data_IF_075761932933
#
_entry.id   IF_075761932933
#
_cell.length_a   1.000
_cell.length_b   1.000
_cell.length_c   1.000
_cell.angle_alpha   90.00
_cell.angle_beta   90.00
_cell.angle_gamma   90.00
#
_symmetry.space_group_name_H-M   'P 1'
#
loop_
_entity.id
_entity.type
_entity.pdbx_description
1 polymer ?
#
# COMPACT_ATOMS: atom_id res chain seq x y z
N UNK A 1 -7.98 21.31 17.06
CA UNK A 1 -7.07 20.31 16.53
C UNK A 1 -6.27 20.39 15.28
N UNK A 2 -5.05 20.28 16.06
CA UNK A 2 -4.02 20.95 15.06
C UNK A 2 -2.89 19.89 14.40
N UNK A 3 -3.79 18.17 14.35
CA UNK A 3 -3.34 17.54 14.00
C UNK A 3 -3.86 16.41 13.17
N UNK A 4 -3.20 15.95 12.29
CA UNK A 4 -3.92 14.91 11.34
C UNK A 4 -4.81 13.73 11.54
N UNK A 5 -5.50 13.51 10.92
CA UNK A 5 -6.57 12.32 10.88
C UNK A 5 -6.09 11.38 9.70
N UNK A 6 -5.47 10.48 10.49
CA UNK A 6 -5.66 8.88 9.39
C UNK A 6 -6.74 7.87 9.45
N UNK A 7 -7.27 7.57 8.09
CA UNK A 7 -7.99 6.88 7.78
C UNK A 7 -7.28 5.48 7.17
N UNK A 8 -7.52 4.24 7.33
CA UNK A 8 -8.06 3.22 6.44
C UNK A 8 -9.81 2.96 6.01
N UNK A 9 -10.03 3.78 4.68
CA UNK A 9 -11.43 3.94 4.08
C UNK A 9 -11.56 2.50 3.97
N UNK A 10 -12.67 1.72 4.48
CA UNK A 10 -13.28 0.94 4.36
C UNK A 10 -14.27 0.81 5.66
N UNK A 11 -15.96 0.27 4.59
CA UNK A 11 -17.05 0.28 4.94
C UNK A 11 -17.23 -1.42 5.68
N UNK A 12 -17.32 -1.13 7.14
CA UNK A 12 -17.38 -2.78 7.97
C UNK A 12 -18.18 -3.56 7.19
N UNK A 13 -19.51 -3.02 7.34
CA UNK A 13 -20.54 -3.32 7.32
C UNK A 13 -21.14 -4.07 5.53
N UNK A 14 -20.38 -3.35 4.38
CA UNK A 14 -20.37 -3.51 2.79
C UNK A 14 -19.12 -5.09 3.03
N UNK A 15 -17.82 -4.89 3.58
CA UNK A 15 -16.78 -5.56 3.65
C UNK A 15 -16.82 -7.17 4.41
N UNK A 16 -18.28 -7.01 5.08
CA UNK A 16 -18.31 -7.86 6.38
C UNK A 16 -18.30 -9.34 5.72
N UNK A 17 -17.45 -10.42 5.98
CA UNK A 17 -17.24 -11.81 5.06
C UNK A 17 -16.58 -11.63 4.38
N UNK A 18 -16.16 -10.50 3.51
CA UNK A 18 -15.45 -10.89 2.09
C UNK A 18 -13.72 -11.19 2.08
N UNK A 19 -13.44 -11.84 1.64
CA UNK A 19 -12.02 -12.39 1.33
C UNK A 19 -11.47 -12.27 0.09
N UNK A 20 -11.74 -11.67 -0.71
CA UNK A 20 -11.06 -11.03 -1.75
C UNK A 20 -11.83 -9.87 -1.76
N UNK A 21 -11.16 -9.15 -3.62
CA UNK A 21 -11.87 -8.26 -4.65
C UNK A 21 -13.32 -8.89 -5.12
N UNK A 22 -14.24 -8.16 -5.16
CA UNK A 22 -15.85 -8.22 -5.94
C UNK A 22 -15.60 -8.05 -7.65
N UNK A 23 -15.98 -9.51 -7.59
CA UNK A 23 -15.59 -9.18 -9.45
C UNK A 23 -15.56 -10.63 -9.90
N UNK A 24 -15.42 -10.70 -11.34
CA UNK A 24 -14.99 -11.62 -12.08
C UNK A 24 -14.28 -12.97 -11.30
N UNK A 25 -13.65 -12.70 -10.77
CA UNK A 25 -12.35 -13.49 -9.76
C UNK A 25 -12.96 -14.36 -9.35
N UNK A 26 -13.52 -13.71 -7.93
CA UNK A 26 -14.37 -13.92 -6.88
C UNK A 26 -15.01 -15.10 -7.12
N UNK A 27 -16.18 -14.80 -7.87
CA UNK A 27 -17.10 -15.69 -8.63
C UNK A 27 -16.41 -17.29 -8.96
N UNK A 28 -15.72 -16.79 -9.98
CA UNK A 28 -15.02 -17.80 -10.58
C UNK A 28 -13.94 -19.10 -9.30
N UNK A 29 -13.68 -18.43 -8.33
CA UNK A 29 -13.31 -19.28 -7.09
C UNK A 29 -14.11 -19.42 -6.16
N UNK A 30 -15.35 -18.73 -6.46
CA UNK A 30 -15.81 -19.61 -4.96
C UNK A 30 -15.56 -18.54 -3.69
N UNK A 31 -14.87 -17.41 -3.86
CA UNK A 31 -14.47 -16.36 -2.73
C UNK A 31 -15.52 -15.20 -2.68
N UNK A 32 -15.96 -15.47 -1.50
CA UNK A 32 -17.02 -13.72 -0.33
C UNK A 32 -16.12 -12.41 -1.48
N UNK A 33 -16.79 -11.76 -2.23
CA UNK A 33 -16.12 -10.50 -1.93
C UNK A 33 -16.29 -9.68 -1.36
N UNK A 34 -15.40 -8.65 -1.70
CA UNK A 34 -15.53 -7.16 -0.94
C UNK A 34 -15.47 -6.30 -2.03
N UNK A 35 -16.74 -5.61 -2.18
CA UNK A 35 -17.21 -4.31 -3.31
C UNK A 35 -15.88 -3.61 -3.02
N UNK A 36 -15.75 -2.61 -4.63
CA UNK A 36 -14.96 -1.46 -4.40
C UNK A 36 -15.94 -0.34 -3.56
N UNK A 37 -17.19 -0.50 -3.69
CA UNK A 37 -18.12 0.38 -2.83
C UNK A 37 -17.62 0.75 -1.33
N UNK A 38 -17.04 -0.34 -1.07
CA UNK A 38 -16.80 -0.17 0.63
C UNK A 38 -15.65 0.84 0.80
N UNK A 39 -15.03 0.71 0.04
CA UNK A 39 -13.70 1.67 0.18
C UNK A 39 -14.47 3.57 -0.16
N UNK A 40 -14.83 3.44 -1.33
CA UNK A 40 -15.33 5.04 -2.23
C UNK A 40 -16.44 5.04 -1.18
N UNK A 41 -17.11 4.77 -0.87
CA UNK A 41 -18.43 4.95 0.03
C UNK A 41 -17.68 5.83 1.65
N UNK A 42 -16.77 4.98 2.06
CA UNK A 42 -16.17 5.74 3.04
C UNK A 42 -15.08 6.75 2.68
N UNK A 43 -14.65 6.73 1.85
CA UNK A 43 -14.13 8.11 1.03
C UNK A 43 -14.57 9.27 0.98
N UNK A 44 -15.62 9.18 0.48
CA UNK A 44 -16.96 10.23 0.15
C UNK A 44 -17.59 10.80 1.32
N UNK A 45 -17.96 9.81 2.41
CA UNK A 45 -18.46 10.26 3.64
C UNK A 45 -17.54 10.91 4.29
N UNK A 46 -15.95 10.57 4.63
CA UNK A 46 -14.57 11.33 5.27
C UNK A 46 -14.67 12.60 4.67
N UNK A 47 -14.52 12.42 3.19
CA UNK A 47 -14.24 14.32 2.69
C UNK A 47 -15.72 14.99 2.90
N UNK A 48 -16.72 14.68 2.85
CA UNK A 48 -17.69 15.57 3.55
C UNK A 48 -17.80 15.96 5.01
N UNK A 49 -17.17 15.05 5.74
CA UNK A 49 -16.44 15.30 7.13
C UNK A 49 -14.97 16.46 7.12
N UNK A 50 -14.64 16.24 6.34
CA UNK A 50 -13.53 17.43 5.97
C UNK A 50 -13.74 18.49 5.48
N UNK A 51 -14.64 18.97 4.53
CA UNK A 51 -15.46 20.28 3.90
C UNK A 51 -16.39 20.71 5.34
N UNK A 52 -16.82 20.01 6.26
CA UNK A 52 -17.72 20.70 7.35
C UNK A 52 -16.54 20.92 8.46
N UNK A 53 -15.68 20.09 8.64
CA UNK A 53 -14.61 20.32 9.70
C UNK A 53 -13.73 21.27 9.50
N UNK A 54 -13.15 21.31 8.12
CA UNK A 54 -11.80 22.08 7.89
C UNK A 54 -10.43 21.12 8.77
N UNK A 55 -10.64 19.92 8.66
CA UNK A 55 -9.95 19.70 9.29
C UNK A 55 -8.38 18.70 8.75
N UNK A 56 -7.81 18.27 8.76
CA UNK A 56 -6.34 17.40 8.04
C UNK A 56 -6.58 16.37 8.30
N UNK A 57 -6.72 15.47 6.55
CA UNK A 57 -7.02 13.47 6.35
C UNK A 57 -6.20 13.21 5.69
N UNK A 58 -5.59 12.38 6.20
CA UNK A 58 -4.60 10.96 5.52
C UNK A 58 -5.82 10.01 4.97
N UNK A 59 -5.73 9.50 3.93
CA UNK A 59 -6.27 7.86 3.51
C UNK A 59 -5.22 7.11 3.69
N UNK A 60 -4.86 6.02 4.38
CA UNK A 60 -3.71 4.95 4.34
C UNK A 60 -4.44 4.32 3.36
N UNK A 61 -3.81 3.75 1.70
CA UNK A 61 -3.75 2.46 1.51
C UNK A 61 -4.83 2.61 0.53
N UNK A 62 -5.18 3.74 -0.20
CA UNK A 62 -6.35 3.57 -1.25
C UNK A 62 -6.37 2.36 -2.59
N UNK A 63 -6.75 1.50 -3.04
CA UNK A 63 -7.00 0.81 -3.72
C UNK A 63 -7.36 0.54 -4.59
N UNK A 64 -8.44 1.51 -5.07
CA UNK A 64 -9.66 1.58 -6.40
C UNK A 64 -9.37 2.99 -6.99
N UNK A 65 -10.18 2.97 -8.18
CA UNK A 65 -10.07 4.08 -9.39
C UNK A 65 -10.66 5.08 -8.47
N UNK A 66 -11.73 4.47 -8.32
CA UNK A 66 -13.10 5.07 -7.72
C UNK A 66 -12.84 6.05 -6.39
N UNK A 67 -12.39 5.66 -5.32
CA UNK A 67 -11.34 6.52 -4.36
C UNK A 67 -10.50 7.67 -5.01
N UNK A 68 -9.58 7.26 -5.73
CA UNK A 68 -8.29 8.09 -6.30
C UNK A 68 -9.19 9.80 -7.15
N UNK A 69 -10.31 9.23 -8.34
CA UNK A 69 -11.10 10.35 -8.50
C UNK A 69 -11.89 11.36 -7.06
N UNK A 70 -12.67 10.44 -6.33
CA UNK A 70 -12.82 11.37 -5.33
C UNK A 70 -11.74 12.52 -4.51
N UNK A 71 -10.60 11.84 -4.37
CA UNK A 71 -9.44 12.76 -3.70
C UNK A 71 -9.04 13.14 -4.61
N UNK A 72 -8.85 13.36 -5.86
CA UNK A 72 -8.68 14.04 -7.15
C UNK A 72 -9.40 15.68 -6.75
N UNK A 73 -10.48 15.36 -6.71
CA UNK A 73 -11.19 16.54 -6.47
C UNK A 73 -11.52 17.00 -5.64
N UNK A 74 -11.58 16.00 -4.64
CA UNK A 74 -11.44 17.03 -3.00
C UNK A 74 -9.86 18.09 -3.08
N UNK A 75 -8.68 17.49 -3.74
CA UNK A 75 -7.17 18.09 -3.64
C UNK A 75 -7.63 19.43 -4.63
N UNK A 76 -8.26 19.31 -5.83
CA UNK A 76 -9.17 20.26 -6.73
C UNK A 76 -9.37 21.58 -6.16
N UNK A 77 -10.34 20.90 -5.28
CA UNK A 77 -11.03 21.96 -4.29
C UNK A 77 -10.37 22.72 -3.52
N UNK A 78 -9.16 22.40 -2.77
CA UNK A 78 -8.36 23.03 -2.13
C UNK A 78 -8.46 22.25 -0.60
N UNK A 79 -8.90 21.41 -0.72
CA UNK A 79 -8.87 20.45 0.83
C UNK A 79 -7.86 19.93 1.37
N UNK A 80 -7.28 20.37 2.39
CA UNK A 80 -6.24 19.21 2.95
C UNK A 80 -6.70 18.00 3.55
N UNK A 81 -6.47 17.48 2.01
CA UNK A 81 -6.08 15.71 1.93
C UNK A 81 -4.99 15.15 1.22
N UNK A 82 -4.67 14.44 1.88
CA UNK A 82 -3.79 12.81 1.25
C UNK A 82 -3.80 11.97 1.19
N UNK A 83 -2.97 10.93 0.62
CA UNK A 83 -3.33 9.33 0.64
C UNK A 83 -1.99 9.12 0.11
N UNK A 84 -2.20 7.30 0.47
CA UNK A 84 -1.01 6.89 0.36
C UNK A 84 -1.59 5.62 -0.17
N UNK A 85 -0.76 4.64 -1.39
CA UNK A 85 -1.08 3.53 -1.54
C UNK A 85 0.09 2.60 -1.20
N UNK A 86 -0.44 1.22 -1.10
CA UNK A 86 0.91 0.03 -0.80
C UNK A 86 1.23 -0.39 -1.91
N UNK A 87 2.71 -0.80 -1.75
CA UNK A 87 3.65 -1.63 -3.28
C UNK A 87 2.95 -3.05 -3.45
N UNK A 88 2.27 -3.77 -2.81
CA UNK A 88 1.30 -4.67 -3.09
C UNK A 88 0.55 -4.40 -3.97
N UNK A 89 -1.06 -3.24 -3.46
CA UNK A 89 -1.61 -2.70 -4.62
C UNK A 89 -1.08 -2.32 -6.10
N UNK A 90 0.04 -1.88 -5.91
CA UNK A 90 0.82 -1.18 -7.31
C UNK A 90 1.25 -2.62 -8.12
N UNK A 91 1.92 -3.56 -7.40
CA UNK A 91 2.39 -5.10 -8.04
C UNK A 91 1.67 -5.54 -8.51
N UNK A 92 0.51 -6.37 -7.84
CA UNK A 92 -0.35 -7.26 -7.70
C UNK A 92 -1.52 -6.98 -8.21
N UNK A 93 -2.96 -7.39 -8.75
CA UNK A 93 -4.21 -7.92 -8.68
C UNK A 93 -4.96 -9.05 -8.01
N UNK A 94 -6.03 -8.77 -8.20
CA UNK A 94 -6.42 -10.11 -7.50
C UNK A 94 -6.67 -11.21 -8.36
N UNK A 95 -6.34 -11.22 -9.51
CA UNK A 95 -5.75 -12.18 -10.42
C UNK A 95 -4.84 -13.13 -9.64
N UNK A 96 -3.74 -12.96 -8.88
CA UNK A 96 -3.09 -13.74 -8.18
C UNK A 96 -3.48 -14.76 -7.51
N UNK A 97 -4.74 -14.55 -6.68
CA UNK A 97 -5.30 -15.20 -5.83
C UNK A 97 -6.09 -16.86 -6.45
N UNK A 98 -5.36 -17.10 -7.58
CA UNK A 98 -6.40 -17.81 -8.12
C UNK A 98 -5.14 -19.57 -7.38
N UNK A 99 -4.05 -19.56 -7.15
CA UNK A 99 -3.71 -20.59 -5.95
C UNK A 99 -4.11 -20.79 -4.68
N UNK A 100 -4.74 -19.67 -4.07
CA UNK A 100 -5.73 -19.96 -2.84
C UNK A 100 -4.12 -19.30 -1.93
N UNK A 101 -2.56 -18.85 -2.28
CA UNK A 101 -2.08 -18.56 -1.54
C UNK A 101 -2.31 -17.08 -0.44
N UNK A 102 -2.35 -17.65 0.93
CA UNK A 102 -2.68 -16.85 1.58
C UNK A 102 -1.84 -15.74 2.01
N UNK A 103 -0.28 -15.64 1.20
CA UNK A 103 0.15 -14.26 1.62
C UNK A 103 0.20 -12.99 0.93
N UNK A 104 -1.18 -13.77 -0.56
CA UNK A 104 -1.89 -12.29 -1.23
C UNK A 104 -3.38 -12.01 -0.31
N UNK A 105 -3.27 -12.34 0.70
CA UNK A 105 -4.54 -12.10 1.30
C UNK A 105 -4.26 -10.85 2.39
N UNK A 106 -4.84 -9.53 1.88
CA UNK A 106 -4.27 -8.19 2.16
C UNK A 106 -6.02 -7.56 2.24
N UNK A 107 -5.65 -6.38 3.04
CA UNK A 107 -7.09 -5.98 3.85
C UNK A 107 -6.43 -4.19 3.43
N UNK A 108 -6.61 -3.07 2.19
CA UNK A 108 -8.17 -3.58 1.46
C UNK A 108 -7.15 -4.76 -0.01
N UNK A 109 -8.49 -5.50 0.04
CA UNK A 109 -7.97 -6.85 -0.66
C UNK A 109 -7.89 -5.97 -2.17
N UNK A 110 -6.32 -7.04 -2.85
CA UNK A 110 -5.87 -6.62 -4.03
C UNK A 110 -7.00 -6.69 -4.96
N UNK A 111 -7.12 -5.57 -5.86
CA UNK A 111 -8.09 -5.22 -6.82
C UNK A 111 -8.04 -5.54 -8.38
N UNK A 112 -8.63 -5.36 -9.04
CA UNK A 112 -8.78 -5.35 -10.72
C UNK A 112 -7.51 -4.75 -11.49
N UNK A 113 -7.31 -5.06 -12.78
CA UNK A 113 -6.15 -4.35 -13.36
C UNK A 113 -6.44 -3.05 -13.62
N UNK A 114 -7.60 -2.94 -13.56
CA UNK A 114 -8.28 -1.31 -14.25
C UNK A 114 -8.01 -0.18 -12.76
N UNK A 115 -7.97 -0.91 -11.51
CA UNK A 115 -7.94 -0.46 -10.50
C UNK A 115 -6.20 0.03 -10.33
N UNK A 116 -5.36 -1.08 -10.47
CA UNK A 116 -3.75 -1.37 -10.25
C UNK A 116 -3.33 0.06 -11.21
N UNK A 117 -3.71 -0.28 -12.87
CA UNK A 117 -3.20 1.02 -13.15
C UNK A 117 -3.41 2.50 -13.04
N UNK A 118 -4.87 2.42 -12.64
CA UNK A 118 -5.09 3.54 -12.02
C UNK A 118 -4.38 4.24 -10.70
N UNK A 119 -3.92 3.47 -10.23
CA UNK A 119 -3.52 3.77 -8.77
C UNK A 119 -2.22 3.84 -9.47
N UNK A 120 -1.36 3.01 -10.36
CA UNK A 120 0.00 3.28 -10.96
C UNK A 120 -0.16 4.97 -11.70
N UNK A 121 -1.31 5.80 -12.42
CA UNK A 121 -1.26 6.49 -12.97
C UNK A 121 -1.10 7.90 -11.80
N UNK A 122 -2.01 7.37 -11.06
CA UNK A 122 -2.08 8.58 -9.44
C UNK A 122 -0.68 8.39 -9.27
N UNK A 123 0.08 7.62 -9.52
CA UNK A 123 1.23 7.34 -8.15
C UNK A 123 2.38 8.61 -9.51
N UNK A 124 2.34 8.29 -10.96
CA UNK A 124 3.38 9.17 -11.51
C UNK A 124 2.80 10.66 -11.90
N UNK A 125 1.25 10.96 -11.49
CA UNK A 125 0.80 11.98 -11.78
C UNK A 125 0.55 13.35 -10.77
N UNK A 126 1.68 12.77 -9.12
CA UNK A 126 1.34 12.77 -7.76
C UNK A 126 0.14 13.55 -7.32
N UNK A 127 -1.18 12.74 -7.92
CA UNK A 127 -2.56 12.08 -6.97
C UNK A 127 -2.17 11.36 -6.08
N UNK A 128 -1.57 10.72 -5.54
CA UNK A 128 -0.92 9.82 -4.85
C UNK A 128 0.06 10.50 -4.09
N UNK A 129 0.12 10.76 -2.98
CA UNK A 129 1.28 11.84 -1.98
C UNK A 129 2.82 10.66 -1.64
N UNK A 130 2.20 9.68 -0.78
CA UNK A 130 3.28 8.49 -0.46
C UNK A 130 2.88 7.25 -0.25
N UNK A 131 3.85 6.43 -0.11
CA UNK A 131 3.60 4.90 0.13
C UNK A 131 4.03 4.53 1.92
N UNK A 132 2.40 3.66 2.25
CA UNK A 132 2.24 2.98 3.34
C UNK A 132 2.09 1.58 3.13
N UNK A 133 3.83 0.80 3.95
CA UNK A 133 4.21 -0.33 3.52
C UNK A 133 2.46 -0.88 3.94
N UNK A 134 1.90 -0.83 4.59
CA UNK A 134 1.20 -1.72 5.21
C UNK A 134 1.89 -3.19 5.72
N UNK A 135 2.83 -2.89 6.51
CA UNK A 135 3.61 -4.35 6.93
C UNK A 135 2.51 -4.38 7.99
N UNK A 136 2.37 -6.05 7.67
CA UNK A 136 1.68 -7.05 8.72
C UNK A 136 2.36 -8.08 8.76
N UNK A 137 3.44 -8.49 9.82
CA UNK A 137 3.90 -10.01 9.86
C UNK A 137 3.33 -10.49 10.50
N UNK A 138 3.20 -11.86 10.51
CA UNK A 138 2.19 -13.16 10.78
C UNK A 138 3.70 -13.97 10.89
N UNK A 139 3.44 -14.79 11.97
CA UNK A 139 3.44 -16.18 12.04
C UNK A 139 3.34 -17.52 11.31
N UNK A 140 4.23 -18.11 11.34
CA UNK A 140 3.44 -19.39 10.29
C UNK A 140 1.61 -19.94 10.63
N UNK A 141 1.56 -20.60 11.46
CA UNK A 141 -0.01 -20.58 12.09
C UNK A 141 -1.15 -19.76 11.83
N UNK A 142 -0.65 -18.34 11.09
CA UNK A 142 -1.41 -17.65 11.07
C UNK A 142 -1.85 -17.42 9.07
N UNK A 143 -0.87 -18.29 8.58
CA UNK A 143 -1.34 -18.20 7.39
C UNK A 143 -1.00 -19.72 6.53
N UNK A 144 -1.21 -20.55 7.53
CA UNK A 144 -1.03 -22.46 6.78
C UNK A 144 -2.03 -23.06 6.73
N UNK A 145 -3.61 -22.11 7.58
CA UNK A 145 -5.29 -22.82 7.32
C UNK A 145 -5.33 -22.48 6.15
N UNK A 146 -6.88 -23.00 5.99
CA UNK A 146 -7.56 -22.83 4.52
C UNK A 146 -7.94 -21.61 4.33
N UNK A 147 -8.00 -21.02 3.42
CA UNK A 147 -7.60 -19.46 2.92
C UNK A 147 -8.38 -18.53 3.70
N UNK A 148 -10.05 -19.10 3.67
CA UNK A 148 -10.75 -18.80 4.69
C UNK A 148 -10.67 -17.96 6.06
N UNK A 149 -9.55 -18.93 6.57
CA UNK A 149 -9.34 -18.64 7.99
C UNK A 149 -8.02 -18.17 8.85
N UNK A 150 -7.51 -17.60 7.02
CA UNK A 150 -6.03 -17.34 6.97
C UNK A 150 -6.16 -15.62 7.75
N UNK A 151 -4.94 -15.10 8.40
CA UNK A 151 -5.17 -13.69 9.04
C UNK A 151 -4.90 -13.14 7.62
N UNK A 152 -5.14 -11.43 7.32
CA UNK A 152 -4.81 -10.72 6.45
C UNK A 152 -3.45 -9.77 6.89
N UNK A 153 -2.68 -9.89 5.77
CA UNK A 153 -1.60 -9.06 5.59
C UNK A 153 -0.84 -9.63 4.98
N UNK A 154 0.47 -8.61 4.69
CA UNK A 154 1.89 -9.39 4.01
C UNK A 154 2.95 -8.54 4.82
N UNK A 155 3.97 -8.82 4.72
CA UNK A 155 4.93 -8.63 5.14
C UNK A 155 5.91 -8.03 3.74
N UNK A 156 6.14 -6.93 3.88
CA UNK A 156 6.27 -5.93 2.71
C UNK A 156 7.18 -4.57 3.04
N UNK A 157 7.89 -4.43 4.36
CA UNK A 157 8.05 -3.69 4.70
C UNK A 157 9.61 -3.07 4.15
N UNK A 158 10.67 -4.37 4.23
CA UNK A 158 12.07 -4.96 3.78
C UNK A 158 12.00 -5.10 1.78
N UNK A 159 11.06 -5.36 1.67
CA UNK A 159 10.52 -5.44 -0.06
C UNK A 159 9.71 -4.27 -0.89
N UNK A 160 9.43 -3.16 0.02
CA UNK A 160 8.81 -2.31 -0.63
C UNK A 160 9.51 -1.78 -1.76
N UNK A 161 10.23 -1.28 -1.76
CA UNK A 161 11.50 -0.40 -2.72
C UNK A 161 11.53 -1.36 -3.87
N UNK A 162 11.90 -2.76 -3.92
CA UNK A 162 11.69 -3.50 -5.08
C UNK A 162 10.75 -3.54 -5.95
N UNK A 163 9.42 -3.84 -4.95
CA UNK A 163 7.98 -4.28 -5.51
C UNK A 163 7.76 -3.03 -6.23
N UNK A 164 7.89 -1.42 -6.28
CA UNK A 164 7.90 -0.28 -6.61
C UNK A 164 8.02 -0.39 -7.92
N UNK A 165 9.61 -0.86 -7.70
CA UNK A 165 10.60 -0.67 -9.30
C UNK A 165 10.00 -1.57 -10.14
N UNK A 166 9.72 -2.60 -9.65
CA UNK A 166 9.09 -3.82 -10.39
C UNK A 166 7.83 -3.45 -11.01
N UNK A 167 6.43 -2.84 -10.11
CA UNK A 167 5.49 -2.48 -10.55
C UNK A 167 5.14 -1.00 -11.51
N UNK A 168 6.24 -0.42 -11.82
CA UNK A 168 6.71 0.80 -12.44
C UNK A 168 7.69 0.76 -12.73
N UNK A 169 8.27 0.15 -14.21
CA UNK A 169 9.55 0.47 -14.43
C UNK A 169 10.48 1.56 -14.88
N UNK A 170 11.26 2.42 -14.39
CA UNK A 170 11.35 3.62 -14.92
C UNK A 170 11.54 5.09 -14.03
N UNK A 171 10.50 4.15 -12.93
CA UNK A 171 10.39 5.40 -12.32
C UNK A 171 11.90 6.15 -11.16
N UNK A 172 11.71 7.44 -11.29
CA UNK A 172 13.01 8.15 -10.78
C UNK A 172 13.38 7.56 -9.67
N UNK A 173 14.63 7.73 -8.97
CA UNK A 173 15.09 7.66 -7.31
C UNK A 173 14.37 8.83 -7.14
N UNK A 174 14.46 10.10 -7.72
CA UNK A 174 13.85 11.48 -6.69
C UNK A 174 12.56 10.97 -6.67
N UNK A 175 11.79 10.79 -7.12
CA UNK A 175 10.25 10.36 -6.86
C UNK A 175 9.96 9.35 -6.40
N UNK A 176 10.74 7.90 -5.96
CA UNK A 176 11.24 7.38 -5.06
C UNK A 176 11.44 7.82 -3.93
N UNK A 177 12.32 8.47 -3.70
CA UNK A 177 12.93 9.07 -2.05
C UNK A 177 11.24 9.99 -1.63
N UNK A 178 10.98 10.97 -2.38
CA UNK A 178 9.45 11.52 -2.38
C UNK A 178 8.24 11.06 -1.19
N UNK A 179 8.10 9.73 -2.48
CA UNK A 179 7.04 9.06 -1.97
C UNK A 179 7.15 8.11 -0.74
N UNK A 180 8.46 7.54 -0.67
CA UNK A 180 8.61 6.80 0.48
C UNK A 180 9.16 7.55 1.46
N UNK A 181 9.65 8.99 1.76
CA UNK A 181 10.06 9.43 3.04
C UNK A 181 9.30 11.20 2.57
N UNK A 182 10.07 11.61 1.81
CA UNK A 182 10.23 13.20 1.88
C UNK A 182 8.51 13.55 2.23
N UNK A 183 7.42 13.05 1.02
CA UNK A 183 6.02 13.73 1.73
C UNK A 183 5.57 13.03 2.71
N UNK A 184 5.79 12.17 3.17
CA UNK A 184 5.57 11.56 4.44
C UNK A 184 5.75 12.51 5.60
N UNK A 185 6.90 13.07 5.61
CA UNK A 185 7.63 13.98 6.49
C UNK A 185 6.99 15.52 6.49
N UNK A 186 6.61 15.57 5.07
CA UNK A 186 5.50 16.82 5.01
C UNK A 186 4.15 16.30 5.24
N UNK A 187 3.47 15.55 5.19
CA UNK A 187 2.34 15.38 5.93
C UNK A 187 2.53 15.30 7.07
N UNK A 188 3.35 14.52 7.53
CA UNK A 188 2.88 14.31 9.26
C UNK A 188 3.67 15.74 9.82
N UNK A 189 4.20 16.39 9.47
CA UNK A 189 4.90 17.94 9.68
C UNK A 189 6.20 16.97 10.78
N UNK A 190 6.71 16.69 10.24
CA UNK A 190 7.95 15.71 10.75
C UNK A 190 9.29 16.74 10.09
N UNK A 191 10.49 16.83 11.10
CA UNK A 191 11.29 17.51 10.69
C UNK A 191 12.24 16.70 9.34
N UNK A 192 12.69 17.75 8.63
CA UNK A 192 13.24 17.43 7.64
C UNK A 192 14.57 16.34 7.44
N UNK A 193 14.85 15.18 6.97
CA UNK A 193 16.07 14.35 7.06
C UNK A 193 16.87 15.83 6.12
N UNK A 194 17.95 15.28 7.22
CA UNK A 194 19.38 16.17 6.61
C UNK A 194 19.96 15.14 6.56
N UNK A 195 20.63 15.21 5.37
CA UNK A 195 22.08 13.80 5.40
C UNK A 195 23.26 14.36 6.25
N UNK A 196 23.89 14.35 7.49
CA UNK A 196 24.62 14.48 8.03
C UNK A 196 26.17 13.95 8.07
N UNK A 197 27.29 13.91 8.21
CA UNK A 197 28.31 13.24 7.92
C UNK A 197 28.37 12.27 9.01
N UNK A 198 28.03 12.54 10.08
CA UNK A 198 27.90 11.76 11.28
C UNK A 198 26.34 11.16 11.75
N UNK A 199 25.61 11.46 10.70
CA UNK A 199 23.96 11.27 10.71
C UNK A 199 24.15 9.51 10.30
N UNK A 200 23.03 9.01 11.43
CA UNK A 200 22.68 7.53 10.70
C UNK A 200 21.16 7.37 10.44
N UNK A 201 20.64 8.84 10.15
CA UNK A 201 19.10 8.72 10.05
C UNK A 201 18.51 8.69 8.24
N UNK A 202 19.70 7.71 7.67
CA UNK A 202 19.77 7.71 6.43
C UNK A 202 19.96 6.61 5.67
N UNK A 203 19.20 5.92 4.26
CA UNK A 203 19.32 4.97 3.93
C UNK A 203 20.07 4.78 2.83
N UNK A 204 20.93 4.09 2.45
CA UNK A 204 21.66 3.68 0.80
C UNK A 204 20.85 2.37 0.15
N UNK A 205 20.87 2.69 -0.67
CA UNK A 205 20.04 1.84 -2.05
C UNK A 205 21.22 1.62 -2.96
N UNK A 206 21.41 0.57 -3.28
CA UNK A 206 21.91 0.33 -5.06
C UNK A 206 20.95 0.00 -5.64
N UNK A 207 20.22 0.72 -6.90
CA UNK A 207 19.25 0.81 -7.25
C UNK A 207 19.23 -0.59 -8.61
N UNK A 208 20.71 -0.89 -8.70
CA UNK A 208 21.01 -2.25 -9.46
C UNK A 208 21.48 -3.49 -8.71
N UNK A 209 21.60 -3.19 -7.72
CA UNK A 209 22.12 -4.52 -6.63
C UNK A 209 20.73 -5.69 -6.52
N UNK A 210 21.81 -6.41 -6.98
CA UNK A 210 20.80 -7.70 -6.69
C UNK A 210 21.22 -8.81 -5.34
N UNK A 211 19.99 -8.94 -4.74
CA UNK A 211 19.87 -9.68 -3.58
C UNK A 211 19.00 -10.80 -3.52
N UNK A 212 18.83 -11.89 -2.65
CA UNK A 212 18.09 -12.72 -2.17
C UNK A 212 16.97 -12.80 -1.18
N UNK A 213 15.66 -12.23 -0.86
CA UNK A 213 15.20 -11.99 0.00
C UNK A 213 14.99 -13.10 0.62
N UNK A 214 14.85 -13.67 1.66
CA UNK A 214 15.32 -15.08 2.09
C UNK A 214 15.25 -15.04 3.68
N UNK A 215 15.22 -16.42 4.68
CA UNK A 215 15.43 -16.76 6.22
C UNK A 215 16.44 -15.72 6.52
N UNK A 216 17.99 -15.40 6.11
CA UNK A 216 18.82 -14.65 6.63
C UNK A 216 19.15 -13.38 6.17
N UNK A 217 18.60 -12.95 4.74
CA UNK A 217 18.58 -11.43 4.55
C UNK A 217 17.41 -10.77 5.69
N UNK A 218 16.13 -11.19 5.46
CA UNK A 218 15.44 -10.70 6.22
C UNK A 218 15.60 -10.60 7.82
N UNK A 219 14.67 -9.20 8.22
CA UNK A 219 14.90 -8.11 9.68
C UNK A 219 13.53 -8.99 10.23
N UNK A 220 12.68 -9.01 9.07
CA UNK A 220 10.95 -8.89 10.34
C UNK A 220 10.99 -10.55 10.51
N UNK A 221 10.50 -11.10 11.32
CA UNK A 221 10.32 -12.35 12.16
C UNK A 221 9.14 -13.29 11.38
N UNK A 222 8.08 -13.16 11.10
CA UNK A 222 7.30 -13.07 10.00
C UNK A 222 7.75 -13.65 8.58
N UNK A 223 7.08 -14.59 8.07
CA UNK A 223 7.69 -15.55 7.19
C UNK A 223 6.13 -15.26 6.11
N UNK A 224 5.39 -14.48 5.94
CA UNK A 224 4.04 -14.32 5.04
C UNK A 224 4.42 -13.14 3.88
N UNK A 225 5.30 -13.53 3.14
CA UNK A 225 5.59 -12.45 2.07
C UNK A 225 5.95 -13.66 0.61
N UNK A 226 4.99 -13.65 0.05
CA UNK A 226 5.34 -13.71 -1.51
C UNK A 226 6.30 -13.87 -2.06
N UNK A 227 7.56 -12.92 -1.88
CA UNK A 227 8.74 -12.99 -2.48
C UNK A 227 9.69 -13.14 -1.33
N UNK A 228 9.41 -14.10 -0.39
CA UNK A 228 10.45 -15.15 0.23
C UNK A 228 11.23 -16.40 -0.83
N UNK A 229 12.55 -16.13 -0.93
CA UNK A 229 12.94 -16.88 -1.56
C UNK A 229 13.24 -16.36 -2.69
N UNK A 230 12.66 -15.23 -3.18
CA UNK A 230 12.84 -14.50 -4.79
C UNK A 230 14.28 -13.57 -5.43
N UNK A 231 14.86 -13.51 -5.78
CA UNK A 231 15.87 -12.43 -6.26
C UNK A 231 15.14 -11.17 -6.37
N UNK A 232 15.54 -10.03 -5.95
CA UNK A 232 15.04 -8.67 -5.80
C UNK A 232 15.74 -7.87 -6.25
N UNK A 233 15.82 -6.63 -7.36
CA UNK A 233 16.34 -5.81 -7.34
C UNK A 233 16.46 -4.36 -6.66
N UNK A 234 17.76 -3.72 -6.17
CA UNK A 234 17.36 -2.69 -5.39
C UNK A 234 17.49 -2.87 -3.84
N UNK A 235 19.13 -3.36 -3.95
CA UNK A 235 19.90 -3.52 -2.45
C UNK A 235 19.69 -2.14 -1.29
N UNK A 236 19.38 -3.04 -0.53
CA UNK A 236 19.25 -1.48 0.89
C UNK A 236 20.93 -1.99 1.17
N UNK A 237 22.06 -0.97 1.29
CA UNK A 237 22.93 -1.23 1.73
C UNK A 237 23.25 -0.57 3.38
N UNK A 238 22.80 -1.20 4.67
CA UNK A 238 23.38 -0.98 5.75
C UNK A 238 24.59 -0.47 5.85
N UNK A 239 25.01 0.49 6.03
CA UNK A 239 26.32 1.12 7.21
C UNK A 239 26.46 0.99 8.69
#
# INVERSE_FOLDING_TARGET
FDGIIIQVPVNQSLAAGGLMHEGPNSVKWGMPGIPSIAESLQVYRDLELLRYTGSRLHFSGISTAASLELIKAAKNEGLDVSCSVTPHHLLYTDAILETYDSNYKVEPPLRSESDRQALIAAVLDGTIDCIATHHRSHEWDAKTREFEYTAYGMNTIETAYAMIREAIPGISDETLCSLMSGNARKIFRLEAATIAKDGRDFTIIDPAGKWTFNNNSKKSLGINSPLLQHELEGRIINI
#
